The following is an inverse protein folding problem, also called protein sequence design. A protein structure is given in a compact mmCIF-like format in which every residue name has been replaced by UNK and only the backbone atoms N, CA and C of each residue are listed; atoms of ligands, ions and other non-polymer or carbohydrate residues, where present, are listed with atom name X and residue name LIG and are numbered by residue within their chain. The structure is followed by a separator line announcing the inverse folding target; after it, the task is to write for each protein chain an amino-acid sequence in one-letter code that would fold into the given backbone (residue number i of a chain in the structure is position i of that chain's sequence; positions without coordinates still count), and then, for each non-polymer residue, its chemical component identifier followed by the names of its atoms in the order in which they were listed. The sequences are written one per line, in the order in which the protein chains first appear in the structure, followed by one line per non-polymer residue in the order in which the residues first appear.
data_IF_821041721055
#
_entry.id   IF_821041721055
#
_cell.length_a   1.000
_cell.length_b   1.000
_cell.length_c   1.000
_cell.angle_alpha   90.00
_cell.angle_beta   90.00
_cell.angle_gamma   90.00
#
_symmetry.space_group_name_H-M   'P 1'
#
loop_
_entity.id
_entity.type
_entity.pdbx_description
1 polymer ?
#
# COMPACT_ATOMS: atom_id res chain seq x y z
N UNK A 1 33.99 37.46 -9.13
CA UNK A 1 33.11 36.34 -9.80
C UNK A 1 33.18 35.40 -8.54
N UNK A 2 31.90 35.09 -7.66
CA UNK A 2 31.91 33.77 -7.09
C UNK A 2 31.53 32.51 -7.47
N UNK A 3 32.55 31.75 -7.52
CA UNK A 3 32.34 30.05 -7.85
C UNK A 3 31.32 29.78 -6.77
N UNK A 4 30.25 29.41 -6.83
CA UNK A 4 29.31 29.07 -6.02
C UNK A 4 29.73 27.24 -6.42
N UNK A 5 30.22 26.96 -5.87
CA UNK A 5 30.76 25.23 -5.57
C UNK A 5 29.35 24.97 -5.11
N UNK A 6 28.64 24.35 -6.25
CA UNK A 6 27.48 23.65 -5.75
C UNK A 6 27.96 22.23 -4.89
N UNK A 7 27.49 21.88 -3.71
CA UNK A 7 28.58 20.84 -3.01
C UNK A 7 28.14 19.56 -3.32
N UNK A 8 28.67 18.54 -3.30
CA UNK A 8 28.88 17.39 -4.03
C UNK A 8 27.66 16.27 -3.09
N UNK A 9 27.01 15.49 -3.96
CA UNK A 9 26.16 14.74 -3.42
C UNK A 9 26.40 13.78 -2.92
N UNK A 10 25.76 13.35 -1.97
CA UNK A 10 26.04 12.19 -0.89
C UNK A 10 25.40 10.96 -0.96
N UNK A 11 26.19 9.77 -1.18
CA UNK A 11 25.79 8.24 -1.30
C UNK A 11 25.56 7.55 0.03
N UNK A 12 24.34 7.04 0.35
CA UNK A 12 24.55 6.41 1.56
C UNK A 12 23.68 4.80 1.34
N UNK A 13 24.27 3.75 1.83
CA UNK A 13 23.53 2.68 1.46
C UNK A 13 22.47 2.60 2.10
N UNK A 14 21.17 1.43 2.38
CA UNK A 14 20.45 1.12 2.96
C UNK A 14 19.77 0.14 2.91
N UNK A 15 19.28 -1.42 4.08
CA UNK A 15 18.62 -2.25 3.47
C UNK A 15 17.16 -2.35 3.78
N UNK A 16 17.01 -2.68 2.35
CA UNK A 16 15.59 -3.23 2.66
C UNK A 16 15.08 -4.05 3.41
N UNK A 17 14.15 -3.88 4.26
CA UNK A 17 13.69 -4.48 5.22
C UNK A 17 12.09 -5.34 5.10
N UNK A 18 11.36 -4.82 3.71
CA UNK A 18 10.12 -4.94 3.58
C UNK A 18 9.42 -3.77 3.76
N UNK A 19 7.92 -4.60 3.61
CA UNK A 19 6.73 -3.23 3.71
C UNK A 19 6.45 -3.61 5.29
N UNK A 20 5.86 -2.12 5.77
CA UNK A 20 5.86 -1.87 7.03
C UNK A 20 4.51 -1.14 6.96
N UNK A 21 3.42 -1.24 7.79
CA UNK A 21 2.04 -0.23 8.09
C UNK A 21 2.60 0.86 8.85
N UNK A 22 2.50 2.00 7.93
CA UNK A 22 3.10 3.52 8.53
C UNK A 22 2.00 3.62 9.55
N UNK A 23 3.20 4.29 10.63
CA UNK A 23 2.54 4.70 11.95
C UNK A 23 1.35 6.01 11.84
N UNK A 24 1.65 6.54 10.91
CA UNK A 24 1.26 7.97 10.31
C UNK A 24 -0.16 8.17 9.49
N UNK A 25 -0.23 6.90 8.77
CA UNK A 25 -1.66 7.01 8.06
C UNK A 25 -2.10 5.53 7.78
N UNK A 26 -1.37 4.39 8.04
CA UNK A 26 -2.11 3.10 8.27
C UNK A 26 -1.37 2.36 6.82
N UNK A 27 -1.40 3.26 5.96
CA UNK A 27 -0.75 3.18 4.93
C UNK A 27 0.40 1.77 4.91
N UNK A 28 0.20 1.14 3.80
CA UNK A 28 1.83 0.00 3.36
C UNK A 28 2.43 1.08 3.00
N UNK A 29 3.68 0.90 3.47
CA UNK A 29 5.35 1.61 2.75
C UNK A 29 6.35 0.57 2.68
N UNK A 30 7.23 0.78 2.08
CA UNK A 30 8.54 0.56 1.77
C UNK A 30 9.66 0.60 2.94
N UNK A 31 10.01 -0.10 3.75
CA UNK A 31 10.99 0.26 4.69
C UNK A 31 12.51 0.31 4.39
N UNK A 32 13.65 0.81 5.10
CA UNK A 32 14.83 0.63 4.55
C UNK A 32 15.14 1.22 5.63
N UNK A 33 16.65 0.27 6.49
CA UNK A 33 17.40 0.28 7.43
C UNK A 33 18.42 1.11 7.49
N UNK A 34 18.88 2.29 7.85
CA UNK A 34 20.02 3.45 7.12
C UNK A 34 20.74 3.38 8.55
N UNK A 35 21.70 2.18 9.06
CA UNK A 35 22.38 2.20 10.30
C UNK A 35 20.72 1.90 11.65
N UNK A 36 20.58 2.87 12.34
CA UNK A 36 19.70 2.80 13.68
C UNK A 36 18.43 3.24 13.27
N UNK A 37 17.85 4.01 12.07
CA UNK A 37 16.93 4.45 11.30
C UNK A 37 16.54 3.77 10.21
N UNK A 38 15.43 4.16 10.50
CA UNK A 38 14.45 3.52 9.42
C UNK A 38 13.86 4.72 8.58
N UNK A 39 14.10 4.10 7.31
CA UNK A 39 12.97 5.38 6.30
C UNK A 39 12.66 4.80 5.22
N UNK A 40 11.42 5.30 5.47
CA UNK A 40 9.87 4.58 4.76
C UNK A 40 9.70 5.39 3.07
N UNK A 41 9.44 4.84 2.69
CA UNK A 41 8.83 5.33 0.90
C UNK A 41 7.12 4.54 0.95
N UNK A 42 6.47 5.13 0.19
CA UNK A 42 5.72 5.08 -0.65
C UNK A 42 5.57 4.39 -1.76
N UNK A 43 6.37 4.13 -2.79
CA UNK A 43 7.26 3.17 -3.67
C UNK A 43 8.53 2.55 -3.18
N UNK A 44 8.87 1.81 -4.00
CA UNK A 44 10.31 0.87 -3.73
C UNK A 44 11.10 1.94 -4.24
N UNK A 45 12.34 1.89 -3.84
CA UNK A 45 13.68 2.56 -4.54
C UNK A 45 13.98 1.76 -5.34
N UNK A 46 13.72 0.28 -5.93
CA UNK A 46 14.14 -0.46 -6.69
C UNK A 46 13.11 -1.44 -6.98
N UNK A 47 12.64 -1.73 -7.66
CA UNK A 47 11.36 -2.36 -8.56
C UNK A 47 12.08 -3.82 -8.34
N UNK A 48 11.63 -4.73 -7.35
CA UNK A 48 12.02 -6.18 -7.35
C UNK A 48 13.03 -6.24 -6.69
N UNK A 49 13.47 -5.69 -6.08
CA UNK A 49 14.04 -5.88 -4.64
C UNK A 49 14.10 -6.35 -3.21
N UNK A 50 14.51 -7.34 -3.02
CA UNK A 50 14.37 -8.85 -2.41
C UNK A 50 14.65 -8.00 -0.74
N UNK A 51 14.14 -8.97 0.03
CA UNK A 51 14.12 -8.35 1.73
C UNK A 51 16.03 -8.86 1.80
N UNK A 52 16.69 -8.04 2.92
CA UNK A 52 18.08 -7.98 2.64
C UNK A 52 18.70 -7.11 1.65
N UNK A 53 18.53 -6.95 0.74
CA UNK A 53 18.82 -6.19 -0.86
C UNK A 53 19.78 -4.46 0.22
N UNK A 54 21.21 -4.18 -0.43
CA UNK A 54 21.27 -3.47 -0.03
C UNK A 54 21.34 -2.57 -1.31
N UNK A 55 20.81 -0.99 -1.25
CA UNK A 55 20.46 0.19 -1.97
C UNK A 55 21.01 0.58 -2.05
N UNK A 56 22.21 1.55 -2.35
CA UNK A 56 22.82 2.51 -2.81
C UNK A 56 21.53 3.88 -2.93
N UNK A 57 21.85 5.12 -1.97
CA UNK A 57 20.93 6.09 -2.97
C UNK A 57 21.90 6.93 -2.95
N UNK A 58 21.71 7.84 -3.93
CA UNK A 58 22.66 9.42 -3.92
C UNK A 58 21.50 10.88 -3.60
N UNK A 59 22.35 11.42 -2.89
CA UNK A 59 21.15 12.49 -2.43
C UNK A 59 21.95 13.76 -2.77
N UNK A 60 20.77 15.14 -2.65
CA UNK A 60 21.59 16.17 -3.08
C UNK A 60 22.48 16.74 -1.46
N UNK A 61 23.49 17.28 -1.57
CA UNK A 61 24.82 17.66 -0.05
C UNK A 61 23.47 18.32 0.73
N UNK A 62 22.72 19.23 0.22
CA UNK A 62 21.78 20.40 1.43
C UNK A 62 20.78 20.10 1.79
N UNK A 63 20.37 18.68 0.72
CA UNK A 63 18.84 17.78 0.91
C UNK A 63 19.07 16.14 1.45
N UNK A 64 19.26 16.01 2.45
CA UNK A 64 20.19 14.70 2.85
C UNK A 64 19.05 13.69 2.92
N UNK A 65 17.93 13.83 3.29
CA UNK A 65 16.48 12.86 3.33
C UNK A 65 16.05 13.29 1.69
N UNK A 66 16.23 13.49 0.62
CA UNK A 66 15.84 13.93 -0.54
C UNK A 66 16.79 12.84 -1.43
N UNK A 67 16.34 12.00 -2.43
CA UNK A 67 17.44 11.34 -3.09
C UNK A 67 16.97 11.85 -4.98
N UNK A 68 17.82 11.73 -5.66
CA UNK A 68 17.43 11.25 -7.45
C UNK A 68 16.99 10.14 -7.70
N UNK A 69 15.81 10.43 -8.45
CA UNK A 69 14.60 9.03 -8.67
C UNK A 69 15.03 8.71 -9.95
N UNK A 70 15.59 9.13 -10.67
CA UNK A 70 15.60 9.43 -12.05
C UNK A 70 17.06 9.45 -12.31
N UNK A 71 17.77 8.91 -13.74
CA UNK A 71 19.04 9.04 -14.46
C UNK A 71 20.16 8.32 -13.57
N UNK A 72 21.70 8.76 -13.97
CA UNK A 72 22.70 7.60 -13.43
C UNK A 72 22.97 7.35 -12.15
N UNK A 73 22.24 8.78 -11.37
CA UNK A 73 22.47 8.79 -9.69
C UNK A 73 20.98 8.07 -9.19
N UNK A 74 19.99 7.34 -9.94
CA UNK A 74 18.89 6.64 -9.19
C UNK A 74 19.53 5.46 -8.29
N UNK A 75 18.66 5.22 -7.28
CA UNK A 75 18.66 3.68 -6.48
C UNK A 75 19.34 2.83 -7.41
N UNK A 76 20.01 1.88 -6.72
CA UNK A 76 20.64 0.83 -7.35
C UNK A 76 20.95 -0.14 -6.37
N UNK A 77 20.55 -1.51 -6.18
CA UNK A 77 20.79 -2.67 -5.62
C UNK A 77 22.38 -2.91 -5.40
N UNK A 78 23.22 -2.56 -4.35
CA UNK A 78 24.90 -2.54 -4.71
C UNK A 78 25.12 -4.27 -4.12
N UNK A 79 24.14 -4.66 -3.30
CA UNK A 79 24.38 -6.38 -2.77
C UNK A 79 23.62 -6.49 -2.39
N UNK A 80 23.48 -7.34 -1.13
CA UNK A 80 22.71 -7.83 -0.33
C UNK A 80 23.79 -7.76 1.32
N UNK A 81 22.61 -8.02 2.44
CA UNK A 81 23.45 -7.84 3.96
C UNK A 81 24.12 -8.90 3.71
N UNK A 82 25.08 -9.33 5.06
CA UNK A 82 25.88 -10.19 5.07
C UNK A 82 26.55 -10.17 6.42
N UNK A 83 25.87 -9.13 6.90
CA UNK A 83 26.05 -9.21 8.30
C UNK A 83 25.14 -9.25 9.49
N UNK A 84 23.64 -9.25 8.94
CA UNK A 84 23.04 -10.12 9.94
C UNK A 84 22.85 -11.45 9.39
N UNK A 85 21.75 -11.81 10.70
CA UNK A 85 21.81 -13.42 10.90
C UNK A 85 20.53 -13.59 10.49
N UNK A 86 20.47 -15.26 10.07
CA UNK A 86 19.08 -15.63 9.25
C UNK A 86 17.55 -15.64 10.13
N UNK A 87 17.86 -15.28 11.08
CA UNK A 87 16.78 -15.25 12.42
C UNK A 87 16.15 -13.88 11.98
N UNK A 88 17.27 -12.79 11.87
CA UNK A 88 16.16 -11.47 11.80
C UNK A 88 16.03 -11.14 10.08
N UNK A 89 16.99 -11.60 9.08
CA UNK A 89 16.31 -11.41 8.11
C UNK A 89 14.77 -12.53 7.88
N UNK A 90 14.92 -13.44 8.25
CA UNK A 90 13.19 -13.97 8.47
C UNK A 90 11.81 -13.24 9.06
N UNK A 91 12.94 -12.84 10.46
CA UNK A 91 11.85 -11.86 10.89
C UNK A 91 11.44 -10.94 9.99
N UNK A 92 12.26 -10.14 9.23
CA UNK A 92 11.76 -9.11 8.40
C UNK A 92 10.99 -9.72 6.92
N UNK A 93 11.44 -11.01 6.88
CA UNK A 93 10.26 -11.66 6.20
C UNK A 93 8.72 -11.70 6.36
N UNK A 94 8.37 -12.38 7.82
CA UNK A 94 7.37 -12.49 8.45
C UNK A 94 7.03 -11.43 8.14
N UNK A 95 7.56 -10.42 8.98
CA UNK A 95 6.26 -8.98 9.26
C UNK A 95 6.53 -8.33 7.89
N UNK A 96 6.75 -8.55 6.62
CA UNK A 96 6.31 -8.27 5.20
C UNK A 96 5.45 -8.86 5.15
N UNK A 97 5.17 -10.20 5.33
CA UNK A 97 4.12 -11.12 4.90
C UNK A 97 2.67 -10.92 5.79
N UNK A 98 3.01 -10.47 6.84
CA UNK A 98 2.03 -10.15 7.81
C UNK A 98 1.45 -8.66 7.74
N UNK A 99 2.46 -7.36 6.99
CA UNK A 99 1.97 -6.47 6.69
C UNK A 99 1.10 -6.29 5.64
N UNK A 100 1.56 -7.16 4.26
CA UNK A 100 0.61 -7.46 2.77
C UNK A 100 -0.90 -8.09 3.45
N UNK A 101 -0.74 -9.02 3.85
CA UNK A 101 -2.10 -9.55 4.56
C UNK A 101 -3.07 -9.42 5.09
N UNK A 102 -2.56 -7.78 6.61
CA UNK A 102 -3.40 -6.56 6.56
C UNK A 102 -3.65 -6.21 6.18
N UNK A 103 -3.13 -5.62 4.97
CA UNK A 103 -3.64 -4.77 4.16
C UNK A 103 -4.80 -5.31 2.87
N UNK A 104 -4.46 -6.24 2.73
CA UNK A 104 -5.54 -7.26 1.68
C UNK A 104 -6.28 -7.37 2.27
N UNK A 105 -6.63 -7.78 3.68
CA UNK A 105 -7.75 -8.38 4.70
C UNK A 105 -8.61 -7.29 4.96
N UNK A 106 -8.10 -5.80 5.21
CA UNK A 106 -8.64 -4.04 4.80
C UNK A 106 -9.15 -4.26 3.69
N UNK A 107 -8.66 -4.27 2.62
CA UNK A 107 -9.21 -4.05 1.37
C UNK A 107 -10.41 -4.85 0.88
N UNK A 108 -10.31 -6.56 1.12
CA UNK A 108 -11.37 -7.11 1.14
C UNK A 108 -12.94 -6.89 1.59
N UNK A 109 -12.14 -6.39 3.50
CA UNK A 109 -13.64 -6.09 4.02
C UNK A 109 -14.30 -4.62 3.71
N UNK A 110 -13.42 -3.57 3.16
CA UNK A 110 -13.77 -2.37 2.58
C UNK A 110 -14.71 -2.80 1.27
N UNK A 111 -14.45 -3.48 0.28
CA UNK A 111 -15.11 -3.79 -0.58
C UNK A 111 -16.20 -4.51 -0.21
N UNK A 112 -16.47 -5.75 0.48
CA UNK A 112 -17.13 -6.25 1.30
C UNK A 112 -18.82 -5.38 1.66
N UNK A 113 -18.01 -4.57 2.53
CA UNK A 113 -18.87 -2.80 3.54
C UNK A 113 -19.58 -2.29 2.20
N UNK A 114 -18.53 -1.74 0.78
CA UNK A 114 -19.15 -1.38 0.04
C UNK A 114 -20.04 -1.85 -0.90
N UNK A 115 -20.24 -3.41 -0.94
CA UNK A 115 -20.82 -3.91 -2.07
C UNK A 115 -22.45 -3.81 -1.19
N UNK A 116 -21.98 -4.42 0.67
CA UNK A 116 -23.33 -4.45 1.02
C UNK A 116 -23.96 -2.96 1.13
N UNK A 117 -23.24 -2.06 1.21
CA UNK A 117 -23.87 -0.84 1.60
C UNK A 117 -24.39 -0.07 -0.20
N UNK A 118 -24.28 -0.79 -0.74
CA UNK A 118 -24.55 -0.54 -1.95
C UNK A 118 -26.02 -1.31 -2.97
N UNK A 119 -26.29 -2.86 -1.94
CA UNK A 119 -27.25 -3.54 -1.87
C UNK A 119 -28.70 -3.03 -1.38
N UNK A 120 -28.04 -1.91 -0.13
CA UNK A 120 -29.00 -1.78 0.59
C UNK A 120 -29.51 -0.72 0.00
N UNK A 121 -28.87 0.30 -0.07
CA UNK A 121 -29.50 1.33 -1.34
C UNK A 121 -30.85 0.95 -2.33
N UNK A 122 -30.36 -0.04 -2.63
CA UNK A 122 -31.51 -0.75 -3.74
C UNK A 122 -32.29 -1.16 -3.36
N UNK A 123 -32.22 -1.69 -1.80
CA UNK A 123 -33.63 -2.63 -1.20
C UNK A 123 -34.41 -1.20 -0.59
N UNK A 124 -34.02 0.34 -0.32
CA UNK A 124 -34.80 1.28 0.34
C UNK A 124 -35.14 2.09 -1.25
N UNK A 125 -34.80 2.11 -2.14
CA UNK A 125 -35.34 2.14 -3.01
C UNK A 125 -36.47 1.68 -4.15
N UNK A 126 -36.34 -0.12 -3.72
CA UNK A 126 -37.55 -0.73 -4.39
C UNK A 126 -38.35 -0.56 -3.10
N UNK A 127 -38.42 -0.29 -1.68
CA UNK A 127 -39.56 0.20 -0.79
C UNK A 127 -40.21 1.15 -1.11
N UNK A 128 -39.22 2.01 -1.67
CA UNK A 128 -39.39 3.35 -1.61
C UNK A 128 -40.98 3.64 -2.65
N UNK A 129 -40.63 2.93 -3.76
CA UNK A 129 -41.55 2.50 -5.03
C UNK A 129 -42.79 1.92 -4.79
N UNK A 130 -42.62 0.89 -3.64
CA UNK A 130 -43.93 -0.14 -3.00
C UNK A 130 -44.23 0.69 -1.98
N UNK A 131 -43.57 2.18 -1.69
CA UNK A 131 -44.74 2.80 -0.31
C UNK A 131 -46.32 3.12 -1.12
N UNK A 132 -46.57 3.68 -2.24
CA UNK A 132 -47.66 4.20 -2.68
C UNK A 132 -48.93 3.12 -2.88
N UNK A 133 -48.16 1.31 -3.04
CA UNK A 133 -49.08 0.40 -3.28
C UNK A 133 -50.08 0.06 -2.19
N UNK A 134 -51.31 -0.51 -2.84
CA UNK A 134 -51.99 -1.25 -1.75
C UNK A 134 -51.44 -3.08 -1.32
N UNK A 135 -51.84 -3.05 -0.30
CA UNK A 135 -51.27 -4.84 0.22
C UNK A 135 -51.60 -5.59 -1.20
N UNK A 136 -52.15 -6.23 -2.31
CA UNK A 136 -52.23 -6.90 -3.01
C UNK A 136 -51.42 -6.79 -3.81
N UNK A 137 -51.12 -5.18 -4.61
CA UNK A 137 -49.95 -4.43 -5.39
C UNK A 137 -48.95 -4.83 -5.20
N UNK A 138 -48.24 -4.68 -3.52
CA UNK A 138 -47.20 -5.06 -3.13
C UNK A 138 -46.70 -6.23 -3.02
N UNK A 139 -47.65 -6.89 -3.06
CA UNK A 139 -47.57 -8.74 -3.00
C UNK A 139 -46.87 -8.90 -4.34
N UNK A 140 -47.58 -8.35 -5.28
CA UNK A 140 -47.53 -8.89 -6.71
C UNK A 140 -46.14 -8.64 -7.18
N UNK A 141 -45.81 -6.68 -6.51
CA UNK A 141 -44.22 -6.32 -7.00
C UNK A 141 -43.09 -7.24 -6.65
N UNK A 142 -43.35 -7.30 -5.12
CA UNK A 142 -42.62 -8.91 -4.62
C UNK A 142 -41.95 -10.09 -5.55
N UNK A 143 -43.05 -10.39 -6.26
CA UNK A 143 -43.16 -11.31 -6.85
C UNK A 143 -42.02 -11.19 -8.05
N UNK A 144 -42.76 -10.37 -8.91
CA UNK A 144 -42.15 -9.38 -10.03
C UNK A 144 -40.81 -9.62 -10.22
N UNK A 145 -40.19 -8.34 -8.90
CA UNK A 145 -38.73 -8.31 -7.99
C UNK A 145 -37.81 -9.74 -7.98
N UNK A 146 -38.84 -10.71 -7.23
CA UNK A 146 -38.23 -12.09 -7.29
C UNK A 146 -38.23 -12.98 -8.36
N UNK A 147 -39.14 -12.81 -9.09
CA UNK A 147 -39.07 -13.38 -10.66
C UNK A 147 -37.63 -12.62 -11.22
N UNK A 148 -37.76 -11.53 -11.58
CA UNK A 148 -36.57 -10.88 -12.14
C UNK A 148 -35.32 -11.29 -11.91
N UNK A 149 -35.23 -11.21 -10.49
CA UNK A 149 -33.83 -11.59 -9.82
C UNK A 149 -33.45 -12.93 -10.26
N UNK A 150 -34.55 -13.95 -10.57
CA UNK A 150 -34.31 -15.30 -10.59
C UNK A 150 -33.96 -15.63 -12.18
N UNK A 151 -34.37 -14.95 -13.70
CA UNK A 151 -33.86 -14.34 -14.09
C UNK A 151 -34.90 -15.38 -14.93
N UNK A 152 -36.01 -15.06 -14.67
CA UNK A 152 -37.40 -15.58 -15.36
C UNK A 152 -38.04 -14.52 -15.87
#
# INVERSE_FOLDING_TARGET
MSTTETPEPVSTDVTYIGRRTLASNGKLGYAYLEGERTRYYTAPLVTGAQIGARITITSPADEPDVYFSKGPRRPRIAGHVTDVDEPTLTAWQVADRAAYQLKADADASKRAAKQAAHLERHIEALTHAARPLTGAQRAAFARYVEDRIRGW
#
